data_IF_139088227430
#
_entry.id   IF_139088227430
#
_cell.length_a   1.000
_cell.length_b   1.000
_cell.length_c   1.000
_cell.angle_alpha   90.00
_cell.angle_beta   90.00
_cell.angle_gamma   90.00
#
_symmetry.space_group_name_H-M   'P 1'
#
loop_
_entity.id
_entity.type
_entity.pdbx_description
1 polymer ?
#
# COMPACT_ATOMS: atom_id res chain seq x y z
N UNK A 1 -25.27 31.46 5.72
CA UNK A 1 -24.26 30.99 4.91
C UNK A 1 -23.14 30.85 5.36
N UNK A 2 -23.38 29.67 6.38
CA UNK A 2 -21.41 28.80 6.61
C UNK A 2 -20.69 28.50 5.26
N UNK A 3 -19.31 29.22 5.76
CA UNK A 3 -18.44 28.26 4.96
C UNK A 3 -17.95 27.74 5.64
N UNK A 4 -18.23 26.29 4.67
CA UNK A 4 -17.79 24.89 4.99
C UNK A 4 -16.23 25.61 4.41
N UNK A 5 -14.95 25.71 5.65
CA UNK A 5 -13.94 25.37 5.93
C UNK A 5 -13.46 23.93 5.48
N UNK A 6 -12.86 24.25 4.65
CA UNK A 6 -11.98 22.56 3.88
C UNK A 6 -11.52 22.56 4.61
N UNK A 7 -11.40 21.43 5.53
CA UNK A 7 -9.95 21.35 6.56
C UNK A 7 -8.14 21.01 5.68
N UNK A 8 -7.86 21.70 5.24
CA UNK A 8 -6.75 21.58 4.80
C UNK A 8 -6.03 20.18 4.70
N UNK A 9 -5.74 19.17 4.14
CA UNK A 9 -5.28 18.20 4.43
C UNK A 9 -3.73 18.91 4.06
N UNK A 10 -3.16 18.32 4.96
CA UNK A 10 -1.45 19.02 5.33
C UNK A 10 -1.07 17.86 4.73
N UNK A 11 -0.05 17.96 4.36
CA UNK A 11 0.58 16.52 3.10
C UNK A 11 1.43 15.62 3.81
N UNK A 12 1.23 16.24 5.09
CA UNK A 12 1.92 15.45 6.44
C UNK A 12 1.41 14.12 6.49
N UNK A 13 0.02 14.26 5.97
CA UNK A 13 -0.53 12.46 6.08
C UNK A 13 -0.34 12.01 4.98
N UNK A 14 -0.14 12.22 4.04
CA UNK A 14 0.37 11.83 2.75
C UNK A 14 1.49 10.83 3.06
N UNK A 15 3.02 12.11 3.28
CA UNK A 15 4.07 11.83 3.22
C UNK A 15 3.95 10.48 4.59
N UNK A 16 3.52 10.70 5.47
CA UNK A 16 3.33 9.53 6.59
C UNK A 16 3.31 8.42 5.83
N UNK A 17 1.66 8.43 5.34
CA UNK A 17 1.81 7.38 4.43
C UNK A 17 2.19 6.59 3.68
N UNK A 18 3.02 7.25 2.65
CA UNK A 18 4.24 6.80 1.75
C UNK A 18 5.01 6.08 2.70
N UNK A 19 5.81 6.57 3.53
CA UNK A 19 6.78 6.23 4.45
C UNK A 19 6.19 4.98 4.79
N UNK A 20 5.12 4.82 5.96
CA UNK A 20 4.58 3.33 6.09
C UNK A 20 4.64 2.66 4.94
N UNK A 21 4.27 2.67 3.96
CA UNK A 21 4.37 1.94 2.86
C UNK A 21 6.22 1.48 2.49
N UNK A 22 7.04 2.53 2.20
CA UNK A 22 8.16 2.43 2.00
C UNK A 22 9.15 1.91 2.91
N UNK A 23 8.48 1.75 4.20
CA UNK A 23 8.90 0.82 5.29
C UNK A 23 8.97 -0.76 5.72
N UNK A 24 8.34 -1.44 4.78
CA UNK A 24 8.05 -3.12 4.03
C UNK A 24 7.06 -3.71 5.66
N UNK A 25 7.28 -2.82 6.89
CA UNK A 25 6.73 -3.29 7.77
C UNK A 25 5.23 -3.25 7.66
N UNK A 26 4.74 -4.81 8.12
CA UNK A 26 3.76 -5.46 8.06
C UNK A 26 2.77 -5.02 9.02
N UNK A 27 3.51 -4.88 10.21
CA UNK A 27 2.20 -4.54 11.30
C UNK A 27 2.01 -3.06 11.10
N UNK A 28 0.59 -2.75 11.11
CA UNK A 28 0.18 -1.82 11.11
C UNK A 28 -0.19 -0.95 9.41
N UNK A 29 0.26 -2.02 8.46
CA UNK A 29 -0.07 -1.61 7.31
C UNK A 29 -0.42 -3.02 6.39
N UNK A 30 -1.50 -2.47 6.23
CA UNK A 30 -2.67 -3.43 5.29
C UNK A 30 -1.86 -3.34 3.77
N UNK A 31 -1.00 -2.45 3.03
CA UNK A 31 -0.51 -2.63 2.18
C UNK A 31 0.70 -3.64 1.87
N UNK A 32 1.50 -3.64 3.31
CA UNK A 32 2.64 -3.99 3.23
C UNK A 32 2.41 -6.10 3.74
N UNK A 33 1.33 -6.10 4.12
CA UNK A 33 0.98 -7.50 4.53
C UNK A 33 0.30 -8.16 2.90
N UNK A 34 -0.57 -6.97 2.12
CA UNK A 34 -1.04 -7.76 1.18
C UNK A 34 0.27 -7.96 -0.26
N UNK A 35 1.75 -6.75 -0.16
CA UNK A 35 2.74 -7.08 -0.41
C UNK A 35 3.25 -8.42 -0.31
N UNK A 36 3.75 -8.75 1.01
CA UNK A 36 4.41 -9.75 1.74
C UNK A 36 3.65 -11.17 0.97
N UNK A 37 2.10 -11.14 1.42
CA UNK A 37 1.68 -12.36 1.06
C UNK A 37 1.34 -13.13 -0.35
N UNK A 38 0.99 -11.70 -1.32
CA UNK A 38 0.77 -12.03 -2.46
C UNK A 38 1.63 -11.73 -3.48
N UNK A 39 3.22 -11.40 -3.48
CA UNK A 39 3.95 -10.72 -4.34
C UNK A 39 5.58 -11.28 -3.48
N UNK A 40 5.96 -10.86 -2.48
CA UNK A 40 7.01 -11.73 -1.77
C UNK A 40 6.69 -13.06 -1.16
N UNK A 41 6.19 -13.66 -0.81
CA UNK A 41 6.26 -15.17 -0.19
C UNK A 41 5.73 -16.22 -1.55
N UNK A 42 4.96 -15.68 -2.50
CA UNK A 42 5.22 -16.74 -3.60
C UNK A 42 6.60 -16.95 -4.50
N UNK A 43 7.23 -16.10 -4.11
CA UNK A 43 8.95 -16.39 -4.91
C UNK A 43 9.95 -16.51 -3.67
N UNK A 44 9.48 -17.01 -2.66
CA UNK A 44 10.49 -17.89 -1.84
C UNK A 44 10.87 -19.18 -1.92
N UNK A 45 12.43 -19.30 -1.71
CA UNK A 45 12.86 -20.31 -1.64
C UNK A 45 13.02 -21.15 -0.67
N UNK A 46 12.89 -22.26 -0.14
CA UNK A 46 13.21 -23.34 0.83
C UNK A 46 14.20 -22.74 1.74
N UNK A 47 15.86 -22.33 1.57
CA UNK A 47 16.21 -21.79 1.97
C UNK A 47 16.34 -20.39 2.80
N UNK A 48 15.40 -19.73 2.32
CA UNK A 48 14.76 -18.13 2.84
C UNK A 48 13.67 -18.85 3.75
N UNK A 49 13.22 -19.63 3.37
CA UNK A 49 11.84 -20.07 4.25
C UNK A 49 12.52 -20.53 5.75
N UNK A 50 13.46 -21.84 5.87
CA UNK A 50 14.45 -22.01 6.73
C UNK A 50 15.16 -20.77 7.59
N UNK A 51 15.17 -19.69 6.96
CA UNK A 51 16.42 -18.86 7.48
C UNK A 51 15.27 -17.21 8.06
N UNK A 52 13.86 -18.03 7.77
CA UNK A 52 12.52 -16.79 8.36
C UNK A 52 12.26 -17.70 9.56
N UNK A 53 12.30 -18.72 9.34
CA UNK A 53 12.11 -19.94 10.60
C UNK A 53 12.82 -19.62 11.91
N UNK A 54 14.04 -19.82 11.57
CA UNK A 54 15.19 -19.55 12.51
C UNK A 54 15.44 -17.88 13.27
N UNK A 55 14.80 -16.96 12.47
CA UNK A 55 14.85 -15.55 12.94
C UNK A 55 15.83 -14.69 11.96
N UNK A 56 16.59 -15.38 11.27
CA UNK A 56 17.53 -15.17 10.08
C UNK A 56 17.44 -14.19 9.08
N UNK A 57 16.56 -14.29 8.79
CA UNK A 57 15.99 -13.60 7.60
C UNK A 57 14.52 -12.61 8.00
N UNK A 58 14.59 -11.58 7.94
CA UNK A 58 13.40 -10.81 7.97
C UNK A 58 12.16 -10.71 6.69
N UNK A 59 10.93 -10.90 7.09
CA UNK A 59 9.96 -10.68 5.93
C UNK A 59 9.46 -9.63 5.79
N UNK A 60 9.73 -8.32 6.74
CA UNK A 60 9.99 -6.85 6.78
C UNK A 60 10.63 -6.30 5.98
N UNK A 61 12.05 -7.18 5.94
CA UNK A 61 13.12 -6.79 5.13
C UNK A 61 12.93 -7.18 3.40
N UNK A 62 12.24 -8.10 3.14
CA UNK A 62 12.19 -8.52 2.23
C UNK A 62 11.14 -8.21 1.43
N UNK A 63 10.15 -7.72 2.03
CA UNK A 63 9.05 -6.39 1.71
C UNK A 63 9.23 -5.36 1.85
N UNK A 64 10.17 -4.52 2.19
CA UNK A 64 10.84 -3.72 1.85
C UNK A 64 11.80 -3.43 1.07
N UNK A 65 12.22 -4.66 0.46
CA UNK A 65 13.36 -4.65 -0.76
C UNK A 65 12.26 -4.75 -1.69
N UNK A 66 11.09 -5.64 -1.69
CA UNK A 66 10.32 -6.03 -2.88
C UNK A 66 10.10 -4.06 -3.36
N UNK A 67 8.84 -3.55 -2.65
CA UNK A 67 8.47 -2.30 -2.62
C UNK A 67 9.56 -1.78 -3.20
N UNK A 68 10.77 -1.12 -3.29
CA UNK A 68 11.94 -0.39 -3.44
C UNK A 68 12.18 -0.44 -4.73
N UNK A 69 12.35 -1.71 -5.33
CA UNK A 69 13.19 -2.69 -6.49
C UNK A 69 11.62 -2.70 -7.49
N UNK A 70 10.87 -3.16 -7.06
CA UNK A 70 9.47 -3.19 -8.47
C UNK A 70 8.35 -2.15 -8.49
N UNK A 71 7.74 -1.50 -6.84
CA UNK A 71 6.86 -0.54 -7.23
C UNK A 71 7.08 0.55 -7.10
N UNK A 72 6.01 1.99 -7.67
CA UNK A 72 6.11 2.80 -7.52
C UNK A 72 4.74 3.85 -7.11
N UNK A 73 5.14 4.72 -6.55
CA UNK A 73 3.47 5.42 -6.30
C UNK A 73 3.40 6.41 -7.41
N UNK A 74 2.06 6.58 -7.21
CA UNK A 74 1.49 7.60 -7.69
C UNK A 74 -0.36 8.47 -6.49
N UNK A 75 -0.26 8.96 -6.54
CA UNK A 75 -1.28 10.29 -5.90
C UNK A 75 -2.00 11.28 -6.66
N UNK A 76 -2.84 11.32 -5.90
CA UNK A 76 -3.93 12.56 -6.82
C UNK A 76 -4.98 13.24 -5.46
N UNK A 77 -4.76 14.65 -5.20
CA UNK A 77 -5.15 15.16 -4.38
C UNK A 77 -6.64 15.22 -4.67
N UNK A 78 -7.74 15.31 -3.78
CA UNK A 78 -9.42 15.19 -4.25
C UNK A 78 -9.81 16.65 -3.25
N UNK A 79 -10.86 17.27 -3.71
CA UNK A 79 -11.80 18.66 -2.94
C UNK A 79 -11.82 18.00 -1.34
N UNK A 80 -12.11 16.75 -1.21
CA UNK A 80 -12.74 16.42 0.01
C UNK A 80 -12.38 14.74 0.48
N UNK A 81 -12.70 14.20 0.97
CA UNK A 81 -12.68 13.22 1.78
C UNK A 81 -13.74 12.22 1.07
N UNK A 82 -15.20 12.55 0.55
CA UNK A 82 -15.90 11.80 0.50
C UNK A 82 -15.71 11.32 -1.10
N UNK A 83 -15.04 12.15 -1.90
CA UNK A 83 -14.50 12.52 -3.18
C UNK A 83 -13.31 11.76 -3.24
N UNK A 84 -12.70 11.32 -2.28
CA UNK A 84 -11.21 10.21 -2.10
C UNK A 84 -11.92 9.19 -1.98
N UNK A 85 -13.34 8.69 -0.97
CA UNK A 85 -13.64 7.33 -0.95
C UNK A 85 -14.23 6.98 -2.44
N UNK A 86 -15.06 8.00 -2.83
CA UNK A 86 -15.81 7.70 -4.41
C UNK A 86 -15.19 7.14 -5.38
N UNK A 87 -13.85 8.42 -5.65
CA UNK A 87 -12.64 7.97 -5.88
C UNK A 87 -11.76 6.27 -6.25
N UNK A 88 -11.88 5.81 -4.48
CA UNK A 88 -11.39 4.49 -3.97
C UNK A 88 -11.72 3.81 -4.27
N UNK A 89 -13.55 3.88 -4.13
CA UNK A 89 -14.36 2.50 -4.89
C UNK A 89 -14.27 2.46 -6.81
N UNK A 90 -14.22 3.37 -6.86
CA UNK A 90 -14.08 3.67 -8.74
C UNK A 90 -13.01 2.93 -9.33
N UNK A 91 -11.98 2.96 -8.34
CA UNK A 91 -10.58 2.51 -9.11
C UNK A 91 -10.39 1.18 -8.03
N UNK A 92 -10.75 0.66 -7.31
CA UNK A 92 -10.65 -0.47 -6.71
C UNK A 92 -12.06 -1.20 -7.32
N UNK A 93 -12.97 -1.07 -8.67
CA UNK A 93 -13.82 -2.13 -9.25
C UNK A 93 -13.03 -2.00 -10.71
N UNK A 94 -11.96 -1.47 -10.65
CA UNK A 94 -11.32 -1.23 -12.19
C UNK A 94 -11.21 0.08 -13.20
N UNK A 95 -11.87 1.24 -12.50
CA UNK A 95 -11.67 1.84 -13.24
C UNK A 95 -10.89 2.83 -14.33
N UNK A 96 -9.69 2.50 -13.64
CA UNK A 96 -8.63 2.37 -14.94
C UNK A 96 -8.58 1.56 -15.48
N UNK A 97 -7.01 2.56 -16.90
CA UNK A 97 -7.40 1.48 -17.95
C UNK A 97 -5.92 0.02 -17.27
N UNK A 98 -5.81 0.16 -16.39
CA UNK A 98 -4.74 -1.14 -15.60
C UNK A 98 -5.98 -2.42 -15.22
N UNK A 99 -7.18 -2.24 -15.02
CA UNK A 99 -8.47 -3.26 -14.43
C UNK A 99 -8.51 -2.51 -13.33
N UNK A 100 -9.05 -3.63 -12.39
CA UNK A 100 -9.75 -3.79 -11.56
C UNK A 100 -7.79 -4.34 -10.92
N UNK A 101 -7.53 -3.55 -9.57
CA UNK A 101 -6.38 -4.21 -9.03
C UNK A 101 -5.98 -5.32 -8.12
N UNK A 102 -4.71 -5.49 -8.69
CA UNK A 102 -4.41 -6.94 -7.91
C UNK A 102 -4.48 -6.90 -6.15
N UNK A 103 -4.08 -5.61 -5.64
CA UNK A 103 -4.42 -5.81 -4.45
C UNK A 103 -5.35 -5.10 -3.81
N UNK A 104 -6.24 -5.46 -3.14
CA UNK A 104 -7.01 -5.09 -2.33
C UNK A 104 -8.43 -4.79 -3.40
N UNK A 105 -8.75 -5.32 -3.97
CA UNK A 105 -10.02 -4.91 -5.30
C UNK A 105 -11.57 -5.18 -4.41
N UNK A 106 -12.31 -4.48 -5.20
CA UNK A 106 -13.67 -4.49 -4.49
C UNK A 106 -14.54 -5.70 -5.53
N UNK A 107 -14.65 -6.46 -4.21
CA UNK A 107 -15.57 -7.60 -5.15
C UNK A 107 -17.02 -7.52 -5.06
#
# INVERSE_FOLDING_TARGET
>A
MRAHRAAQASGKGLFSRLNSHASGRRSGDQFCIYVCDRLVLPNLNTEQIAQIAAGELSLDRLTRQYIHEHLSYRFVETINGAAARELEAAVRRGALVAGQPFLNPLR
#
